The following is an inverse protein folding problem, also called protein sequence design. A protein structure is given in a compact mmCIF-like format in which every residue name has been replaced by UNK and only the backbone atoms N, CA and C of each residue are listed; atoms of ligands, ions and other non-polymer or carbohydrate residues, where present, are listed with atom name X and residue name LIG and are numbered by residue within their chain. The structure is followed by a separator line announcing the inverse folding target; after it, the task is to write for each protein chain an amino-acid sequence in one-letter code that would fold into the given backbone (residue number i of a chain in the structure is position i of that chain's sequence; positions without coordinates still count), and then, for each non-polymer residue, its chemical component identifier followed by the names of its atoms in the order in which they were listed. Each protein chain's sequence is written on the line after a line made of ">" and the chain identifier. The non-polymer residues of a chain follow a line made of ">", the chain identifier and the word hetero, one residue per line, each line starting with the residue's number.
data_IF_709914028708
#
_entry.id   IF_709914028708
#
_cell.length_a   1.000
_cell.length_b   1.000
_cell.length_c   1.000
_cell.angle_alpha   90.00
_cell.angle_beta   90.00
_cell.angle_gamma   90.00
#
_symmetry.space_group_name_H-M   'P 1'
#
loop_
_entity.id
_entity.type
_entity.pdbx_description
1 polymer ?
#
# COMPACT_ATOMS: atom_id res chain seq x y z
N UNK A 1 -7.13 26.59 0.33
CA UNK A 1 -7.48 25.19 0.56
C UNK A 1 -6.90 24.18 1.71
N UNK A 2 -5.70 23.93 2.71
CA UNK A 2 -5.41 23.39 3.34
C UNK A 2 -5.63 21.68 3.48
N UNK A 3 -6.33 21.26 2.47
CA UNK A 3 -6.65 20.31 2.37
C UNK A 3 -6.24 18.37 3.74
N UNK A 4 -4.66 18.76 3.08
CA UNK A 4 -4.06 17.32 3.54
C UNK A 4 -3.80 17.76 5.34
N UNK A 5 -4.35 18.73 5.91
CA UNK A 5 -3.88 19.18 7.08
C UNK A 5 -4.63 17.99 8.08
N UNK A 6 -5.89 17.68 8.02
CA UNK A 6 -6.03 16.07 9.39
C UNK A 6 -5.11 15.45 9.03
N UNK A 7 -5.09 14.95 7.61
CA UNK A 7 -3.93 13.63 7.59
C UNK A 7 -2.54 14.04 8.51
N UNK A 8 -2.12 14.99 7.87
CA UNK A 8 -0.80 15.46 8.64
C UNK A 8 -0.93 15.31 10.20
N UNK A 9 -1.53 16.20 10.60
CA UNK A 9 -1.98 15.74 12.10
C UNK A 9 -2.10 14.62 12.72
N UNK A 10 -2.51 13.42 11.94
CA UNK A 10 -3.19 12.25 12.16
C UNK A 10 -1.60 11.43 12.16
N UNK A 11 -1.01 11.59 10.79
CA UNK A 11 0.58 11.13 11.06
C UNK A 11 1.54 11.15 11.86
N UNK A 12 1.27 12.80 12.28
CA UNK A 12 2.26 13.11 13.30
C UNK A 12 1.86 12.77 14.78
N UNK A 13 0.29 12.13 14.79
CA UNK A 13 -0.09 11.46 15.99
C UNK A 13 0.30 10.17 16.03
N UNK A 14 0.42 9.37 15.29
CA UNK A 14 0.51 8.44 15.02
C UNK A 14 2.39 8.39 15.29
N UNK A 15 3.06 9.06 14.47
CA UNK A 15 4.53 8.95 15.13
C UNK A 15 4.63 9.29 16.25
N UNK A 16 4.47 10.63 16.79
CA UNK A 16 4.56 10.66 18.50
C UNK A 16 4.10 9.33 19.46
N UNK A 17 3.09 8.59 18.75
CA UNK A 17 3.12 7.06 19.70
C UNK A 17 3.87 6.02 19.63
N UNK A 18 4.27 6.32 18.57
CA UNK A 18 5.39 5.12 17.80
C UNK A 18 6.93 5.33 17.98
N UNK A 19 7.37 6.96 18.38
CA UNK A 19 8.61 7.49 18.43
C UNK A 19 9.26 6.53 20.19
N UNK A 20 8.79 6.36 20.90
CA UNK A 20 8.78 5.81 22.24
C UNK A 20 9.17 4.29 22.08
N UNK A 21 8.67 3.48 21.15
CA UNK A 21 8.29 2.09 21.00
C UNK A 21 8.97 2.02 19.29
N UNK A 22 10.50 2.10 18.96
CA UNK A 22 11.74 2.10 18.08
C UNK A 22 11.29 0.80 17.27
N UNK A 23 11.10 -0.34 18.26
CA UNK A 23 11.34 -2.21 17.67
C UNK A 23 9.58 -2.02 16.60
N UNK A 24 8.69 -1.61 17.41
CA UNK A 24 7.49 -1.23 16.74
C UNK A 24 7.11 -0.96 15.80
N UNK A 25 7.76 0.70 15.18
CA UNK A 25 7.86 1.95 14.50
C UNK A 25 9.05 0.75 13.19
N UNK A 26 9.85 0.38 13.51
CA UNK A 26 10.48 -0.18 12.47
C UNK A 26 9.66 -1.63 11.84
N UNK A 27 9.06 -2.28 12.57
CA UNK A 27 8.19 -3.58 12.38
C UNK A 27 7.10 -3.01 10.96
N UNK A 28 6.46 -1.70 11.74
CA UNK A 28 5.07 -1.68 11.01
C UNK A 28 6.17 -1.02 9.74
N UNK A 29 6.87 0.05 10.14
CA UNK A 29 7.30 0.04 8.48
C UNK A 29 7.91 -0.76 7.68
N UNK A 30 8.65 -1.57 8.40
CA UNK A 30 9.11 -2.60 7.29
C UNK A 30 7.71 -3.77 6.61
N UNK A 31 7.19 -3.68 7.60
CA UNK A 31 5.49 -4.32 6.80
C UNK A 31 4.83 -3.52 5.89
N UNK A 32 4.74 -2.28 6.13
CA UNK A 32 4.01 -0.99 4.94
C UNK A 32 4.47 -1.11 3.86
N UNK A 33 6.15 -0.87 3.88
CA UNK A 33 7.04 -0.52 2.62
C UNK A 33 7.43 -1.64 1.80
N UNK A 34 7.73 -3.13 2.70
CA UNK A 34 8.29 -4.34 1.73
C UNK A 34 6.96 -5.51 1.68
N UNK A 35 6.08 -5.44 2.26
CA UNK A 35 5.43 -6.87 2.47
C UNK A 35 3.86 -5.94 1.20
N UNK A 36 2.73 -4.93 2.39
CA UNK A 36 1.53 -4.43 1.92
C UNK A 36 1.34 -4.79 0.74
N UNK A 37 2.47 -3.53 -0.11
CA UNK A 37 1.75 -2.73 -1.20
C UNK A 37 2.35 -4.48 -2.81
N UNK A 38 3.06 -5.10 -2.18
CA UNK A 38 3.18 -6.03 -3.25
C UNK A 38 2.30 -7.21 -2.63
N UNK A 39 1.65 -7.66 -1.55
CA UNK A 39 0.78 -8.29 -1.24
C UNK A 39 -0.48 -8.04 -1.64
N UNK A 40 -0.97 -6.73 -1.88
CA UNK A 40 -1.93 -6.56 -1.95
C UNK A 40 -2.36 -6.74 -3.78
N UNK A 41 -1.06 -6.51 -4.69
CA UNK A 41 -0.86 -6.61 -5.78
C UNK A 41 -1.01 -8.20 -6.25
N UNK A 42 -0.61 -8.79 -5.11
CA UNK A 42 -0.71 -10.12 -5.46
C UNK A 42 -2.65 -10.76 -6.01
N UNK A 43 -3.13 -9.84 -5.25
CA UNK A 43 -4.89 -10.49 -5.28
C UNK A 43 -4.84 -10.08 -6.95
N UNK A 44 -4.54 -9.19 -7.35
CA UNK A 44 -5.10 -8.24 -8.90
C UNK A 44 -4.17 -9.50 -9.90
N UNK A 45 -2.92 -10.03 -9.88
CA UNK A 45 -2.22 -10.62 -10.35
C UNK A 45 -1.96 -11.83 -10.89
N UNK A 46 -2.18 -12.61 -9.54
CA UNK A 46 -2.19 -13.98 -8.84
C UNK A 46 -3.06 -14.47 -8.35
N UNK A 47 -4.19 -15.17 -9.11
CA UNK A 47 -5.23 -15.82 -8.25
C UNK A 47 -5.23 -16.77 -7.80
N UNK A 48 -4.20 -18.09 -8.31
CA UNK A 48 -3.99 -19.16 -7.59
C UNK A 48 -2.69 -19.75 -7.76
N UNK A 49 -2.56 -18.95 -6.27
CA UNK A 49 -1.11 -19.50 -5.83
C UNK A 49 -0.92 -19.71 -4.57
N UNK A 50 0.19 -20.85 -4.30
CA UNK A 50 0.10 -20.93 -2.67
C UNK A 50 0.64 -20.17 -1.41
N UNK A 51 0.56 -20.05 -0.26
CA UNK A 51 0.60 -19.37 0.93
C UNK A 51 2.27 -18.84 0.47
N UNK A 52 2.88 -19.83 0.27
CA UNK A 52 4.70 -20.02 0.39
C UNK A 52 5.05 -18.72 -0.81
N UNK A 53 4.48 -19.00 -2.05
CA UNK A 53 4.76 -18.59 -3.27
C UNK A 53 4.26 -17.12 -2.97
N UNK A 54 2.82 -16.67 -2.74
CA UNK A 54 2.38 -15.27 -2.32
C UNK A 54 2.86 -14.47 -1.27
N UNK A 55 3.90 -14.97 -0.75
CA UNK A 55 5.00 -14.25 0.07
C UNK A 55 5.91 -13.82 -0.09
N UNK A 56 5.94 -14.89 -0.93
CA UNK A 56 7.93 -14.32 -1.93
C UNK A 56 8.15 -13.52 -2.78
N UNK A 57 6.71 -13.86 -3.47
CA UNK A 57 5.89 -12.68 -4.55
C UNK A 57 5.52 -11.47 -4.02
N UNK A 58 5.12 -11.50 -3.12
CA UNK A 58 4.95 -9.74 -2.28
C UNK A 58 5.60 -8.87 -1.75
N UNK A 59 6.64 -9.42 -1.38
CA UNK A 59 8.18 -9.01 -1.45
C UNK A 59 9.10 -8.51 -2.41
N UNK A 60 9.13 -9.35 -3.25
CA UNK A 60 9.41 -8.70 -4.72
C UNK A 60 9.02 -7.91 -5.35
N UNK A 61 7.63 -8.15 -5.31
CA UNK A 61 6.60 -7.13 -5.70
C UNK A 61 7.16 -5.98 -5.35
N UNK A 62 6.71 -5.68 -3.76
CA UNK A 62 6.85 -4.72 -2.98
C UNK A 62 7.87 -3.82 -3.25
N UNK A 63 9.02 -4.24 -3.53
CA UNK A 63 10.56 -4.01 -4.02
C UNK A 63 10.28 -2.82 -5.46
N UNK A 64 9.73 -3.79 -6.34
CA UNK A 64 9.49 -3.13 -7.82
C UNK A 64 8.43 -1.88 -7.41
N UNK A 65 7.46 -2.14 -7.58
CA UNK A 65 5.97 -1.37 -7.09
C UNK A 65 6.42 -0.18 -6.49
N UNK A 66 7.03 -0.24 -5.56
CA UNK A 66 7.37 0.97 -4.34
C UNK A 66 8.85 1.77 -5.22
N UNK A 67 9.52 1.14 -5.41
CA UNK A 67 10.53 2.04 -6.75
C UNK A 67 9.86 3.00 -7.72
N UNK A 68 9.32 1.62 -8.49
CA UNK A 68 8.68 2.70 -9.70
C UNK A 68 8.07 3.55 -9.38
N UNK A 69 7.03 3.30 -8.32
CA UNK A 69 6.03 4.38 -7.82
C UNK A 69 6.49 5.53 -7.19
N UNK A 70 7.65 5.31 -6.27
CA UNK A 70 8.16 7.07 -5.80
C UNK A 70 9.35 7.55 -7.41
N UNK A 71 9.49 7.16 -8.16
CA UNK A 71 10.18 7.22 -9.37
C UNK A 71 9.74 8.20 -10.08
N UNK A 72 8.17 7.25 -10.70
CA UNK A 72 6.95 8.10 -11.14
C UNK A 72 6.59 9.42 -10.14
N UNK A 73 6.40 9.12 -9.08
CA UNK A 73 5.88 11.05 -8.15
C UNK A 73 6.64 11.81 -8.62
N UNK A 74 8.13 11.07 -8.09
CA UNK A 74 9.29 12.32 -8.41
C UNK A 74 9.23 12.85 -9.25
N UNK A 75 9.01 12.17 -10.66
CA UNK A 75 8.85 12.45 -12.09
C UNK A 75 7.67 13.70 -12.28
N UNK A 76 6.26 13.14 -11.81
CA UNK A 76 5.44 14.00 -11.97
C UNK A 76 5.81 15.53 -11.27
N UNK A 77 6.85 15.95 -9.90
CA UNK A 77 7.13 16.69 -9.41
C UNK A 77 6.74 16.70 -7.99
N UNK A 78 6.49 15.35 -7.98
CA UNK A 78 6.11 15.30 -6.27
C UNK A 78 7.66 15.13 -5.31
N UNK A 79 8.16 16.34 -4.88
CA UNK A 79 9.60 15.98 -3.99
C UNK A 79 9.57 14.62 -3.05
N UNK A 80 10.51 14.05 -3.12
CA UNK A 80 10.69 12.34 -2.38
C UNK A 80 10.70 12.74 -0.74
N UNK A 81 9.83 12.96 0.25
CA UNK A 81 9.52 13.46 1.77
C UNK A 81 9.25 12.16 2.36
N UNK A 82 9.71 11.89 3.66
CA UNK A 82 9.10 11.11 4.05
C UNK A 82 7.58 10.66 3.92
N UNK A 83 6.70 11.72 4.34
CA UNK A 83 5.53 11.74 4.06
C UNK A 83 4.75 11.54 2.92
N UNK A 84 5.54 12.25 2.29
CA UNK A 84 5.43 11.54 0.51
C UNK A 84 5.22 10.43 0.04
N UNK A 85 6.04 9.96 0.45
CA UNK A 85 7.02 8.58 0.09
C UNK A 85 5.74 7.58 1.40
N UNK A 86 5.48 7.87 2.12
CA UNK A 86 4.39 7.39 2.74
C UNK A 86 2.81 7.24 2.34
N UNK A 87 2.42 8.34 1.41
CA UNK A 87 1.50 8.39 1.34
C UNK A 87 1.56 8.17 -0.26
N UNK A 88 1.97 7.87 -0.95
CA UNK A 88 2.57 7.39 -1.96
C UNK A 88 1.99 5.77 -2.00
N UNK A 89 2.78 5.23 -0.87
CA UNK A 89 2.81 4.01 -0.53
C UNK A 89 1.45 3.59 -0.66
N UNK A 90 0.83 4.32 0.25
CA UNK A 90 -0.51 3.97 0.70
C UNK A 90 -1.52 3.97 -0.24
N UNK A 91 -1.22 5.08 -1.30
CA UNK A 91 -2.32 5.07 -2.43
C UNK A 91 -1.78 3.62 -3.40
N UNK A 92 -0.98 3.24 -3.56
CA UNK A 92 -0.37 2.02 -3.97
C UNK A 92 -0.84 0.90 -3.71
N UNK A 93 -1.31 0.90 -2.28
CA UNK A 93 -1.32 0.14 -1.99
C UNK A 93 -2.87 -0.69 -1.40
N UNK A 94 -3.71 1.29 -1.74
CA UNK A 94 -5.00 0.76 -1.37
C UNK A 94 -6.04 0.80 -2.91
N UNK A 95 -5.37 1.19 -4.14
CA UNK A 95 -5.68 1.06 -5.38
C UNK A 95 -6.18 -0.49 -6.05
N UNK A 96 -5.21 -1.65 -5.37
CA UNK A 96 -5.22 -2.78 -5.97
C UNK A 96 -6.59 -3.90 -5.28
N UNK A 97 -6.24 -3.29 -4.02
CA UNK A 97 -7.29 -3.70 -3.05
C UNK A 97 -8.83 -2.80 -3.42
N UNK A 98 -9.04 -1.92 -3.81
CA UNK A 98 -10.01 -1.37 -3.79
C UNK A 98 -10.74 -2.23 -5.56
N UNK A 99 -10.04 -1.93 -6.29
CA UNK A 99 -9.94 -2.92 -7.59
C UNK A 99 -10.62 -4.12 -7.65
N UNK A 100 -9.70 -5.21 -6.59
CA UNK A 100 -9.95 -6.23 -6.19
C UNK A 100 -11.41 -6.62 -5.27
N UNK A 101 -11.63 -6.04 -4.43
CA UNK A 101 -13.45 -5.44 -3.81
C UNK A 101 -13.81 -5.15 -4.54
N UNK A 102 -14.05 -4.41 -5.74
CA UNK A 102 -15.06 -3.89 -6.36
C UNK A 102 -15.45 -5.12 -7.44
N UNK A 103 -14.61 -5.81 -8.29
CA UNK A 103 -14.40 -7.02 -9.06
C UNK A 103 -14.79 -7.67 -8.66
N UNK A 104 -14.89 -7.89 -7.37
CA UNK A 104 -15.67 -9.37 -6.22
C UNK A 104 -16.77 -8.94 -6.48
N UNK A 105 -17.25 -7.96 -6.16
CA UNK A 105 -18.39 -7.33 -5.98
C UNK A 105 -19.68 -7.34 -6.97
N UNK A 106 -19.07 -7.20 -8.36
CA UNK A 106 -19.56 -7.47 -9.64
C UNK A 106 -19.75 -8.64 -9.98
N UNK A 107 -19.01 -9.48 -10.31
CA UNK A 107 -19.03 -11.10 -10.39
C UNK A 107 -20.32 -11.76 -9.32
N UNK A 108 -20.57 -11.31 -8.12
CA UNK A 108 -21.44 -11.82 -7.12
C UNK A 108 -22.48 -11.62 -7.60
N UNK A 109 -23.08 -10.14 -8.28
CA UNK A 109 -24.16 -9.01 -8.80
C UNK A 109 -24.15 -10.74 -9.79
N UNK A 110 -23.70 -10.56 -10.85
CA UNK A 110 -23.82 -11.12 -12.14
C UNK A 110 -24.41 -12.96 -11.52
N UNK A 111 -23.91 -13.24 -10.47
CA UNK A 111 -24.15 -14.56 -10.33
C UNK A 111 -25.94 -14.95 -9.88
N UNK A 112 -26.06 -13.72 -9.04
CA UNK A 112 -27.44 -13.70 -8.62
C UNK A 112 -28.58 -13.77 -9.55
N UNK A 113 -28.52 -13.18 -10.57
CA UNK A 113 -29.14 -13.08 -11.38
C UNK A 113 -29.95 -14.02 -12.93
N UNK A 114 -29.23 -14.79 -12.83
CA UNK A 114 -29.02 -16.30 -13.09
C UNK A 114 -29.82 -17.12 -12.69
#
# INVERSE_FOLDING_TARGET
>A
MDWPSPIRELFNLILAFLEPLPVIRAILGFILVFFLPGFAWTFIFFKQINVIERITLSLALSIVVVTISLLLANRAGVKITGFNAVLVIIIVTILPALVYFLNKRIRRKSRNAT
#
